data_IF_395492075233
#
_entry.id   IF_395492075233
#
_cell.length_a   1.000
_cell.length_b   1.000
_cell.length_c   1.000
_cell.angle_alpha   90.00
_cell.angle_beta   90.00
_cell.angle_gamma   90.00
#
_symmetry.space_group_name_H-M   'P 1'
#
loop_
_entity.id
_entity.type
_entity.pdbx_description
1 polymer ?
#
# COMPACT_ATOMS: atom_id res chain seq x y z
N UNK A 1 -1.34 -17.06 -15.23
CA UNK A 1 0.04 -16.33 -14.71
C UNK A 1 -0.31 -14.90 -14.86
N UNK A 2 -1.26 -14.32 -14.34
CA UNK A 2 -1.88 -13.11 -14.68
C UNK A 2 -1.40 -12.15 -13.13
N UNK A 3 -0.84 -11.32 -13.51
CA UNK A 3 -0.60 -9.80 -12.99
C UNK A 3 -0.26 -8.99 -14.25
N UNK A 4 -1.43 -8.69 -14.69
CA UNK A 4 -1.86 -8.06 -15.55
C UNK A 4 -2.37 -6.34 -14.87
N UNK A 5 -1.05 -5.31 -14.97
CA UNK A 5 -1.93 -3.88 -15.75
C UNK A 5 -0.24 -3.82 -16.37
N UNK A 6 -0.41 -3.80 -17.79
CA UNK A 6 0.79 -3.33 -18.35
C UNK A 6 1.12 -2.09 -19.17
N UNK A 7 1.62 -0.65 -19.02
CA UNK A 7 1.26 0.30 -19.40
C UNK A 7 3.37 1.14 -19.39
N UNK A 8 4.16 0.86 -20.57
CA UNK A 8 5.14 1.55 -20.98
C UNK A 8 4.81 3.14 -21.18
N UNK A 9 5.63 3.70 -20.52
CA UNK A 9 6.02 5.16 -20.91
C UNK A 9 7.46 5.60 -19.41
N UNK A 10 8.63 5.33 -20.60
CA UNK A 10 9.79 6.17 -19.81
C UNK A 10 9.34 7.62 -19.35
N UNK A 11 9.04 7.98 -18.45
CA UNK A 11 9.90 8.93 -17.62
C UNK A 11 10.45 9.13 -16.49
N UNK A 12 11.58 9.12 -16.43
CA UNK A 12 12.18 9.50 -14.79
C UNK A 12 11.44 10.56 -14.27
N UNK A 13 11.01 10.64 -13.53
CA UNK A 13 10.31 11.42 -12.20
C UNK A 13 10.83 10.92 -11.07
N UNK A 14 12.08 11.72 -11.01
CA UNK A 14 12.84 11.72 -9.42
C UNK A 14 11.61 12.05 -8.41
N UNK A 15 10.77 11.30 -7.62
CA UNK A 15 9.98 11.01 -6.81
C UNK A 15 10.77 10.56 -5.67
N UNK A 16 11.41 10.92 -5.23
CA UNK A 16 11.84 10.88 -3.35
C UNK A 16 10.77 10.70 -2.43
N UNK A 17 9.85 9.71 -3.02
CA UNK A 17 8.99 9.20 -1.34
C UNK A 17 9.97 8.68 -0.74
N UNK A 18 10.68 9.83 0.64
CA UNK A 18 11.40 9.28 1.84
C UNK A 18 9.97 8.57 2.21
N UNK A 19 9.78 7.54 2.29
CA UNK A 19 9.48 6.81 3.85
C UNK A 19 10.66 6.82 4.54
N UNK A 20 10.30 8.10 5.02
CA UNK A 20 11.22 8.31 6.62
C UNK A 20 10.66 7.63 7.57
N UNK A 21 10.96 6.64 8.31
CA UNK A 21 10.64 6.01 9.52
C UNK A 21 9.94 7.57 10.81
N UNK A 22 10.40 8.55 10.43
CA UNK A 22 10.17 9.57 11.53
C UNK A 22 8.62 10.04 11.22
N UNK A 23 7.86 9.65 9.98
CA UNK A 23 6.62 9.84 10.33
C UNK A 23 6.01 8.56 10.78
N UNK A 24 6.42 7.68 11.60
CA UNK A 24 5.92 6.53 12.95
C UNK A 24 6.18 6.61 13.71
N UNK A 25 6.92 7.81 14.01
CA UNK A 25 7.18 8.09 15.00
C UNK A 25 6.88 9.07 15.93
N UNK A 26 5.65 9.47 15.28
CA UNK A 26 4.53 10.61 15.80
C UNK A 26 3.15 10.28 16.33
N UNK A 27 3.11 8.96 16.26
CA UNK A 27 1.37 8.92 17.28
C UNK A 27 2.16 8.31 18.56
N UNK A 28 2.37 8.64 19.91
CA UNK A 28 2.52 7.96 20.90
C UNK A 28 3.08 7.14 21.47
N UNK A 29 3.71 5.86 20.76
CA UNK A 29 4.33 5.06 21.11
C UNK A 29 5.83 4.30 20.71
N UNK A 30 6.24 4.03 21.18
CA UNK A 30 7.95 4.21 21.17
C UNK A 30 8.08 2.56 20.25
N UNK A 31 6.93 2.59 18.89
CA UNK A 31 7.12 1.45 18.23
C UNK A 31 8.40 1.06 17.01
N UNK A 32 9.03 0.30 16.70
CA UNK A 32 9.69 -0.20 16.43
C UNK A 32 9.10 -0.99 14.88
N UNK A 33 8.22 0.00 13.83
CA UNK A 33 7.33 -0.75 12.75
C UNK A 33 8.54 -0.91 11.86
N UNK A 34 8.65 -2.59 11.75
CA UNK A 34 9.50 -3.07 10.83
C UNK A 34 9.11 -3.33 9.53
N UNK A 35 9.40 -3.78 8.53
CA UNK A 35 8.90 -4.26 7.14
C UNK A 35 9.93 -5.40 6.52
N UNK A 36 9.58 -6.50 5.81
CA UNK A 36 10.46 -6.99 5.35
C UNK A 36 10.87 -6.57 4.03
N UNK A 37 12.44 -6.34 3.65
CA UNK A 37 12.61 -5.51 2.92
C UNK A 37 13.06 -6.23 1.77
N UNK A 38 12.88 -7.30 1.05
CA UNK A 38 12.57 -7.97 0.21
C UNK A 38 10.94 -7.62 -0.82
N UNK A 39 10.29 -7.90 0.27
CA UNK A 39 8.51 -7.23 -0.06
C UNK A 39 8.40 -5.58 -0.47
N UNK A 40 9.02 -5.28 0.54
CA UNK A 40 8.96 -3.50 0.50
C UNK A 40 9.55 -2.93 -0.67
N UNK A 41 10.86 -3.26 -1.01
CA UNK A 41 11.71 -2.88 -2.24
C UNK A 41 10.50 -3.62 -3.91
N UNK A 42 10.59 -4.65 -3.61
CA UNK A 42 9.73 -5.60 -4.54
C UNK A 42 8.20 -4.22 -4.79
N UNK A 43 7.67 -4.03 -3.91
CA UNK A 43 6.38 -3.03 -3.50
C UNK A 43 6.16 -1.69 -4.43
N UNK A 44 7.43 -0.93 -3.87
CA UNK A 44 8.30 0.07 -4.24
C UNK A 44 8.63 0.11 -5.90
N UNK A 45 8.92 -0.71 -6.62
CA UNK A 45 8.84 -0.96 -7.63
C UNK A 45 7.38 -1.12 -8.73
N UNK A 46 6.63 -1.24 -8.21
CA UNK A 46 5.80 -1.71 -8.79
C UNK A 46 5.01 0.15 -8.09
N UNK A 47 4.81 0.67 -7.23
CA UNK A 47 4.55 1.76 -7.04
C UNK A 47 4.71 3.11 -8.03
N UNK A 48 6.23 3.38 -8.84
CA UNK A 48 6.81 4.01 -9.94
C UNK A 48 5.87 3.86 -11.35
N UNK A 49 4.78 3.07 -11.06
CA UNK A 49 3.93 2.86 -11.62
C UNK A 49 2.41 3.52 -12.11
N UNK A 50 2.56 5.05 -11.27
CA UNK A 50 1.44 5.88 -11.48
C UNK A 50 -0.16 5.52 -11.28
N UNK A 51 0.12 4.23 -10.01
CA UNK A 51 -1.39 3.94 -9.55
C UNK A 51 -1.83 4.35 -8.43
N UNK A 52 -1.17 5.48 -7.68
CA UNK A 52 -1.91 5.96 -6.91
C UNK A 52 -2.81 7.66 -7.16
N UNK A 53 -1.77 7.97 -8.16
CA UNK A 53 -2.56 9.04 -9.24
C UNK A 53 -3.26 8.54 -10.18
N UNK A 54 -3.11 7.75 -10.45
CA UNK A 54 -4.70 6.85 -11.56
C UNK A 54 -5.90 6.99 -10.55
N UNK A 55 -5.81 6.31 -9.02
CA UNK A 55 -7.16 6.15 -8.16
C UNK A 55 -7.52 7.39 -7.89
N UNK A 56 -6.20 8.59 -7.89
CA UNK A 56 -7.26 9.81 -7.35
C UNK A 56 -7.64 10.57 -8.47
N UNK A 57 -7.46 9.97 -9.77
CA UNK A 57 -8.39 10.70 -10.78
C UNK A 57 -9.60 10.02 -10.91
N UNK A 58 -9.47 9.02 -10.85
CA UNK A 58 -11.19 8.35 -10.86
C UNK A 58 -11.82 8.71 -9.61
N UNK A 59 -11.22 8.66 -8.24
CA UNK A 59 -11.93 9.42 -7.32
C UNK A 59 -12.51 10.49 -7.28
N UNK A 60 -12.31 11.48 -8.39
CA UNK A 60 -12.66 13.03 -8.20
C UNK A 60 -13.89 12.73 -9.42
N UNK A 61 -13.57 12.16 -10.19
CA UNK A 61 -14.96 12.00 -11.45
C UNK A 61 -15.93 10.73 -10.84
N UNK A 62 -15.64 10.21 -10.03
CA UNK A 62 -16.84 9.34 -9.28
C UNK A 62 -17.06 9.29 -8.08
N UNK A 63 -18.34 10.57 -7.75
CA UNK A 63 -18.57 10.43 -6.53
C UNK A 63 -18.57 9.14 -5.21
N UNK A 64 -18.92 7.94 -5.70
CA UNK A 64 -18.87 6.83 -5.01
C UNK A 64 -17.91 5.83 -5.47
N UNK A 65 -17.04 6.17 -5.21
CA UNK A 65 -15.79 5.14 -5.53
C UNK A 65 -15.23 3.85 -4.85
N UNK A 66 -15.75 2.57 -4.79
CA UNK A 66 -15.11 2.01 -4.09
C UNK A 66 -13.90 1.10 -4.52
N UNK A 67 -12.59 0.68 -3.34
CA UNK A 67 -11.49 0.06 -4.15
C UNK A 67 -11.36 -0.80 -3.22
N UNK A 68 -11.36 -2.26 -3.61
CA UNK A 68 -10.77 -3.11 -3.34
C UNK A 68 -9.60 -3.75 -3.85
N UNK A 69 -8.26 -4.62 -2.96
CA UNK A 69 -7.23 -4.72 -2.87
C UNK A 69 -7.18 -6.24 -3.09
N UNK A 70 -6.66 -7.10 -3.68
CA UNK A 70 -6.36 -8.23 -3.73
C UNK A 70 -5.36 -8.68 -4.40
N UNK A 71 -4.96 -9.99 -3.67
CA UNK A 71 -3.32 -10.73 -3.70
C UNK A 71 -3.27 -12.17 -3.03
N UNK A 72 -2.33 -12.58 -3.90
CA UNK A 72 -2.22 -14.18 -3.63
C UNK A 72 -0.64 -14.65 -3.24
N UNK A 73 -0.43 -15.08 -2.91
CA UNK A 73 0.80 -15.35 -2.37
C UNK A 73 1.99 -13.74 -2.29
N UNK A 74 2.95 -13.92 -2.63
CA UNK A 74 4.00 -12.77 -2.68
C UNK A 74 2.92 -11.56 -2.74
N UNK A 75 2.33 -11.02 -4.27
CA UNK A 75 0.97 -10.34 -4.25
C UNK A 75 0.02 -9.97 -3.31
N UNK A 76 -0.40 -10.79 -2.04
CA UNK A 76 -0.75 -10.91 -1.22
C UNK A 76 -0.28 -9.85 -0.18
N UNK A 77 1.38 -9.93 0.22
CA UNK A 77 2.23 -8.64 1.20
C UNK A 77 2.24 -7.76 0.07
N UNK A 78 2.65 -7.57 -1.21
CA UNK A 78 2.85 -6.33 -1.78
C UNK A 78 1.06 -5.66 -2.05
N UNK A 79 -0.04 -6.50 -1.93
CA UNK A 79 -1.69 -5.53 -1.81
C UNK A 79 -1.40 -5.30 -0.54
N UNK A 80 -1.21 -5.69 0.49
CA UNK A 80 -1.14 -5.44 1.87
C UNK A 80 -0.61 -4.22 1.90
N UNK A 81 0.69 -3.80 1.25
CA UNK A 81 1.29 -2.44 1.45
C UNK A 81 0.49 -1.56 0.64
N UNK A 82 0.08 -1.71 -0.66
CA UNK A 82 -0.52 -1.01 -1.47
C UNK A 82 -2.10 -0.58 -0.79
N UNK A 83 -2.70 -1.55 0.14
CA UNK A 83 -4.13 -0.97 0.62
C UNK A 83 -3.32 0.17 2.20
N UNK A 84 -2.19 -0.25 2.10
CA UNK A 84 -1.83 0.87 3.35
C UNK A 84 -1.60 2.20 2.98
N UNK A 85 -0.84 2.48 1.78
CA UNK A 85 -0.83 3.21 1.00
C UNK A 85 -1.98 4.42 0.34
N UNK A 86 -2.99 3.60 0.09
CA UNK A 86 -4.45 4.35 -0.24
C UNK A 86 -5.04 4.71 0.83
N UNK A 87 -5.07 3.78 2.11
CA UNK A 87 -5.36 4.32 3.35
C UNK A 87 -4.96 5.38 3.86
N UNK A 88 -3.60 5.83 3.21
CA UNK A 88 -3.12 6.93 4.10
C UNK A 88 -3.36 7.79 3.19
N UNK A 89 -2.85 8.06 1.78
CA UNK A 89 -3.05 9.06 0.92
C UNK A 89 -4.32 9.49 0.16
N UNK A 90 -5.63 8.57 0.65
CA UNK A 90 -6.48 8.90 0.10
C UNK A 90 -7.59 8.11 1.23
N UNK A 91 -8.26 8.76 2.96
CA UNK A 91 -8.31 8.64 3.71
C UNK A 91 -9.96 8.34 3.61
N UNK A 92 -10.38 8.82 2.51
CA UNK A 92 -12.04 8.96 2.20
C UNK A 92 -12.37 7.85 1.43
N UNK A 93 -11.40 6.93 0.56
CA UNK A 93 -11.46 5.80 0.23
C UNK A 93 -12.13 4.82 0.99
N UNK A 94 -13.05 3.95 0.16
CA UNK A 94 -14.25 2.92 1.44
C UNK A 94 -13.35 1.77 0.49
N UNK A 95 -12.36 1.23 1.41
CA UNK A 95 -11.39 0.27 1.08
C UNK A 95 -11.44 -0.93 1.43
N UNK A 96 -11.25 -1.91 0.97
CA UNK A 96 -11.27 -3.48 1.64
C UNK A 96 -10.33 -4.44 0.96
N UNK A 97 -9.36 -4.72 1.53
CA UNK A 97 -8.14 -5.68 1.60
C UNK A 97 -8.81 -7.28 1.55
N UNK A 98 -8.47 -8.11 0.21
CA UNK A 98 -8.27 -9.35 0.33
C UNK A 98 -7.20 -10.11 0.40
N UNK A 99 -6.47 -11.00 1.17
CA UNK A 99 -4.54 -11.14 1.09
C UNK A 99 -5.37 -12.84 1.38
N UNK A 100 -4.76 -13.91 0.30
CA UNK A 100 -4.76 -15.60 0.08
C UNK A 100 -3.04 -15.99 -0.30
N UNK A 101 -3.31 -16.65 1.04
CA UNK A 101 -1.62 -17.37 1.36
C UNK A 101 -0.97 -16.35 1.39
N UNK A 102 -0.97 -14.96 2.02
CA UNK A 102 0.27 -14.40 2.38
C UNK A 102 1.48 -14.76 2.75
N UNK A 103 2.35 -14.33 3.12
CA UNK A 103 3.65 -14.23 3.99
C UNK A 103 3.54 -13.43 4.95
N UNK A 104 4.49 -13.46 5.80
CA UNK A 104 4.73 -12.10 6.71
C UNK A 104 5.17 -11.08 6.31
N UNK A 105 4.74 -9.84 6.16
CA UNK A 105 4.90 -8.72 5.58
C UNK A 105 6.06 -7.92 6.53
N UNK A 106 5.87 -8.00 8.38
CA UNK A 106 6.59 -7.43 8.70
C UNK A 106 6.50 -7.93 10.28
N UNK A 107 6.80 -7.04 11.35
CA UNK A 107 7.06 -7.18 12.67
C UNK A 107 5.14 -7.15 13.34
N UNK A 108 5.64 -7.76 14.32
CA UNK A 108 4.13 -7.42 15.31
C UNK A 108 3.60 -5.67 15.30
N UNK A 109 4.21 -5.16 15.83
CA UNK A 109 4.14 -3.92 15.68
C UNK A 109 3.72 -3.48 14.59
N UNK A 110 4.40 -3.74 13.31
CA UNK A 110 3.59 -3.77 11.91
C UNK A 110 2.23 -4.33 11.77
N UNK A 111 2.01 -5.57 12.27
CA UNK A 111 0.51 -6.15 12.50
C UNK A 111 -0.28 -5.28 13.26
N UNK A 112 0.29 -4.65 14.26
CA UNK A 112 -0.33 -3.72 14.96
C UNK A 112 -1.12 -2.68 14.31
N UNK A 113 -0.11 -1.76 13.84
CA UNK A 113 -0.71 -1.08 13.26
C UNK A 113 -1.54 -1.47 12.06
N UNK A 114 -1.21 -2.76 10.63
CA UNK A 114 -2.36 -2.68 10.19
C UNK A 114 -3.50 -2.95 10.68
N UNK A 115 -3.85 -3.37 12.11
CA UNK A 115 -5.62 -3.55 12.69
C UNK A 115 -5.60 -2.42 12.71
N UNK A 116 -4.90 -1.21 13.56
CA UNK A 116 -4.93 -0.09 13.74
C UNK A 116 -6.00 0.91 12.18
N UNK A 117 -5.28 0.52 11.26
CA UNK A 117 -5.34 1.35 9.63
C UNK A 117 -6.45 0.78 8.79
N UNK A 118 -6.40 -0.88 9.07
CA UNK A 118 -6.99 -1.83 7.66
C UNK A 118 -8.57 -2.48 8.18
N UNK A 119 -8.01 -2.70 9.64
CA UNK A 119 -9.52 -2.92 10.16
C UNK A 119 -10.72 -2.41 9.99
N UNK A 120 -11.91 -3.62 9.22
CA UNK A 120 -13.35 -2.35 9.79
C UNK A 120 -13.51 -2.51 11.26
N UNK A 121 -14.41 -1.00 11.12
CA UNK A 121 -14.97 -0.40 12.33
C UNK A 121 -15.33 -1.57 13.30
#
# INVERSE_FOLDING_TARGET
>A
MICSLFFLNKQSINIRIRYSFENLQSSRSNKDIRVSEGFYTTWQRFQSSNLTSTLTSFMKEFSSFNVSVTGHSLGGTLGLFQALDIKQNLPKAKLCFYGFNMPHGGNEDFANYLNEKLAPP
#
